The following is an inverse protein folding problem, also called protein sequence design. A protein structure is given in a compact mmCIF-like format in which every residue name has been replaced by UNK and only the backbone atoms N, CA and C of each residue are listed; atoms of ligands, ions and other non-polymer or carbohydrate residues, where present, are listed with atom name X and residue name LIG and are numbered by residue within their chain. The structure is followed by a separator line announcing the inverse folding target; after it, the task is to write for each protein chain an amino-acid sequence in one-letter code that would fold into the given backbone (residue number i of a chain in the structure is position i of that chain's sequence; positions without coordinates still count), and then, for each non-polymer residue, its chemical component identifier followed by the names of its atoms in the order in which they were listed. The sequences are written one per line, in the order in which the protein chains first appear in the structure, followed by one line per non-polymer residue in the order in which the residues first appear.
data_IF_725835618521
#
_entry.id   IF_725835618521
#
_cell.length_a   1.000
_cell.length_b   1.000
_cell.length_c   1.000
_cell.angle_alpha   90.00
_cell.angle_beta   90.00
_cell.angle_gamma   90.00
#
_symmetry.space_group_name_H-M   'P 1'
#
loop_
_entity.id
_entity.type
_entity.pdbx_description
1 polymer ?
#
# COMPACT_ATOMS: atom_id res chain seq x y z
N UNK A 1 16.77 -34.63 -26.06
CA UNK A 1 17.24 -35.49 -27.55
C UNK A 1 17.70 -36.17 -26.90
N UNK A 2 19.25 -35.75 -26.30
CA UNK A 2 20.61 -36.43 -26.74
C UNK A 2 20.37 -37.90 -25.58
N UNK A 3 19.68 -38.00 -24.25
CA UNK A 3 19.31 -39.08 -23.51
C UNK A 3 18.28 -40.17 -24.62
N UNK A 4 17.46 -39.54 -24.85
CA UNK A 4 16.46 -40.17 -26.11
C UNK A 4 16.83 -40.81 -26.99
N UNK A 5 17.93 -40.24 -27.58
CA UNK A 5 18.70 -40.77 -28.75
C UNK A 5 20.04 -42.05 -28.27
N UNK A 6 20.56 -41.91 -27.28
CA UNK A 6 21.12 -42.86 -26.12
C UNK A 6 20.33 -43.82 -26.07
N UNK A 7 19.48 -43.48 -25.61
CA UNK A 7 18.46 -44.78 -25.78
C UNK A 7 17.82 -45.73 -26.14
N UNK A 8 17.52 -44.76 -27.41
CA UNK A 8 17.53 -45.80 -28.69
C UNK A 8 18.09 -46.20 -29.50
N UNK A 9 19.86 -46.01 -29.19
CA UNK A 9 20.94 -46.67 -30.03
C UNK A 9 21.21 -47.96 -29.33
N UNK A 10 21.12 -47.47 -27.20
CA UNK A 10 20.99 -48.68 -26.82
C UNK A 10 20.31 -50.11 -26.83
N UNK A 11 19.05 -49.46 -27.00
CA UNK A 11 17.96 -50.49 -27.42
C UNK A 11 18.58 -51.28 -28.55
N UNK A 12 19.13 -50.54 -29.66
CA UNK A 12 19.35 -51.66 -31.05
C UNK A 12 20.25 -52.35 -30.40
N UNK A 13 21.20 -52.14 -29.61
CA UNK A 13 22.43 -53.23 -29.37
C UNK A 13 21.95 -53.96 -28.05
N UNK A 14 20.85 -53.83 -27.97
CA UNK A 14 20.30 -55.32 -26.69
C UNK A 14 20.83 -54.59 -25.34
N UNK A 15 20.80 -53.37 -25.05
CA UNK A 15 21.42 -52.64 -24.13
C UNK A 15 20.21 -51.93 -23.13
N UNK A 16 20.20 -51.82 -21.76
CA UNK A 16 19.09 -51.35 -21.01
C UNK A 16 19.20 -49.61 -20.74
N UNK A 17 17.87 -49.40 -20.66
CA UNK A 17 17.33 -47.65 -20.60
C UNK A 17 18.51 -47.19 -19.57
N UNK A 18 19.01 -45.99 -20.16
CA UNK A 18 20.02 -45.15 -19.42
C UNK A 18 19.79 -44.43 -18.71
N UNK A 19 20.27 -43.78 -17.82
CA UNK A 19 20.01 -42.76 -17.59
C UNK A 19 21.66 -41.50 -16.53
N UNK A 20 20.93 -39.94 -16.51
CA UNK A 20 22.16 -39.66 -15.92
C UNK A 20 22.49 -40.06 -14.29
N UNK A 21 23.84 -40.89 -13.95
CA UNK A 21 24.05 -40.90 -12.59
C UNK A 21 24.60 -39.74 -11.77
N UNK A 22 23.78 -39.52 -11.14
CA UNK A 22 24.16 -38.07 -10.37
C UNK A 22 25.50 -38.25 -9.32
N UNK A 23 25.52 -39.34 -8.88
CA UNK A 23 26.78 -40.07 -7.66
C UNK A 23 27.95 -39.76 -8.56
N UNK A 24 27.86 -40.84 -9.78
CA UNK A 24 29.08 -40.76 -10.69
C UNK A 24 29.25 -39.15 -11.02
N UNK A 25 28.77 -38.44 -11.66
CA UNK A 25 28.76 -37.09 -12.41
C UNK A 25 29.18 -36.20 -11.01
N UNK A 26 28.80 -36.46 -9.93
CA UNK A 26 28.85 -35.60 -8.56
C UNK A 26 30.84 -36.06 -8.55
N UNK A 27 31.02 -37.60 -8.11
CA UNK A 27 32.38 -37.98 -8.11
C UNK A 27 33.52 -37.29 -8.99
N UNK A 28 33.23 -37.25 -10.49
CA UNK A 28 33.69 -37.02 -11.48
C UNK A 28 33.89 -35.07 -11.60
N UNK A 29 33.30 -34.95 -11.02
CA UNK A 29 33.48 -33.06 -11.10
C UNK A 29 34.41 -33.34 -9.57
N UNK A 30 34.37 -33.70 -8.68
CA UNK A 30 35.07 -33.47 -7.54
C UNK A 30 36.95 -33.91 -8.23
N UNK A 31 37.14 -34.97 -9.09
CA UNK A 31 37.90 -35.42 -9.89
C UNK A 31 38.76 -34.29 -10.33
N UNK A 32 37.74 -32.95 -10.35
CA UNK A 32 38.77 -31.73 -11.51
C UNK A 32 38.29 -32.20 -12.63
N UNK A 33 37.21 -33.13 -13.24
CA UNK A 33 36.93 -33.40 -15.19
C UNK A 33 36.14 -32.19 -15.16
N UNK A 34 36.79 -31.49 -16.11
CA UNK A 34 36.03 -30.23 -16.73
C UNK A 34 35.64 -30.29 -18.46
N UNK A 35 35.64 -31.09 -18.86
CA UNK A 35 35.44 -31.84 -20.30
C UNK A 35 34.27 -33.33 -20.40
N UNK A 36 33.60 -33.77 -21.10
CA UNK A 36 32.90 -34.47 -21.75
C UNK A 36 34.01 -35.72 -22.20
N UNK A 37 34.83 -35.86 -22.37
CA UNK A 37 36.05 -36.70 -22.74
C UNK A 37 35.86 -37.56 -21.35
N UNK A 38 35.93 -36.95 -20.03
CA UNK A 38 36.51 -38.29 -19.09
C UNK A 38 34.93 -38.94 -19.39
N UNK A 39 34.12 -38.88 -19.52
CA UNK A 39 32.54 -39.84 -19.58
C UNK A 39 32.78 -40.27 -20.31
N UNK A 40 33.50 -40.00 -21.79
CA UNK A 40 33.62 -41.32 -23.08
C UNK A 40 34.61 -41.84 -22.47
N UNK A 41 35.91 -41.83 -22.25
CA UNK A 41 37.10 -42.31 -21.74
C UNK A 41 36.87 -43.42 -20.45
N UNK A 42 35.67 -42.72 -19.36
CA UNK A 42 35.09 -43.97 -18.46
C UNK A 42 34.42 -44.98 -19.28
N UNK A 43 33.72 -44.58 -20.07
CA UNK A 43 32.74 -45.90 -20.64
C UNK A 43 33.91 -46.93 -21.41
N UNK A 44 34.62 -46.29 -22.04
CA UNK A 44 36.08 -47.67 -22.67
C UNK A 44 36.82 -48.23 -21.25
N UNK A 45 37.00 -47.72 -20.01
CA UNK A 45 37.64 -48.14 -19.38
C UNK A 45 36.49 -49.02 -18.58
N UNK A 46 35.18 -49.02 -18.79
CA UNK A 46 34.08 -49.67 -18.38
C UNK A 46 34.06 -51.09 -19.14
N UNK A 47 33.87 -50.65 -20.72
CA UNK A 47 34.12 -51.79 -21.57
C UNK A 47 35.41 -53.12 -21.56
N UNK A 48 36.54 -52.13 -21.77
CA UNK A 48 37.75 -53.16 -21.41
C UNK A 48 37.83 -53.33 -19.74
N UNK A 49 37.32 -53.48 -18.76
CA UNK A 49 37.41 -54.13 -17.67
C UNK A 49 36.53 -54.92 -17.44
N UNK A 50 35.37 -55.22 -18.12
CA UNK A 50 34.42 -55.75 -18.51
C UNK A 50 34.85 -57.07 -19.39
N UNK A 51 35.14 -56.60 -20.20
CA UNK A 51 36.14 -57.69 -21.70
C UNK A 51 37.32 -58.45 -21.09
N UNK A 52 38.33 -57.81 -20.05
CA UNK A 52 39.38 -57.83 -19.56
C UNK A 52 39.86 -59.24 -18.16
N UNK A 53 39.09 -58.57 -17.42
CA UNK A 53 38.84 -59.10 -15.68
C UNK A 53 37.20 -60.04 -15.19
N UNK A 54 36.86 -60.26 -16.39
CA UNK A 54 35.68 -61.53 -15.94
C UNK A 54 35.61 -62.28 -14.75
N UNK A 55 36.42 -62.98 -15.07
CA UNK A 55 37.22 -64.22 -13.76
C UNK A 55 36.96 -63.74 -12.03
N UNK A 56 37.75 -62.26 -12.27
CA UNK A 56 38.17 -61.29 -10.83
C UNK A 56 36.52 -60.78 -10.39
N UNK A 57 36.33 -60.43 -11.63
CA UNK A 57 34.33 -59.33 -11.60
C UNK A 57 33.38 -60.80 -10.60
N UNK A 58 33.55 -61.62 -11.44
CA UNK A 58 32.71 -62.80 -10.47
C UNK A 58 32.78 -63.57 -8.95
N UNK A 59 34.65 -63.02 -8.11
CA UNK A 59 35.09 -63.00 -7.21
C UNK A 59 33.98 -62.23 -5.84
N UNK A 60 33.41 -60.87 -6.68
CA UNK A 60 33.00 -59.64 -5.31
C UNK A 60 31.59 -60.26 -5.02
N UNK A 61 32.06 -60.45 -3.49
CA UNK A 61 31.17 -61.01 -2.32
C UNK A 61 29.96 -59.57 -2.63
N UNK A 62 28.82 -60.65 -2.83
CA UNK A 62 27.43 -59.69 -2.88
C UNK A 62 26.88 -59.05 -1.47
N UNK A 63 27.60 -59.16 -0.31
CA UNK A 63 27.53 -58.20 0.65
C UNK A 63 28.39 -57.01 0.80
N UNK A 64 29.51 -56.97 -0.32
CA UNK A 64 30.43 -55.64 -0.80
C UNK A 64 29.40 -54.52 -1.50
N UNK A 65 28.47 -55.23 -2.38
CA UNK A 65 27.71 -54.86 -3.24
C UNK A 65 26.64 -54.03 -2.43
N UNK A 66 25.83 -54.91 -1.08
CA UNK A 66 25.03 -54.41 -0.70
C UNK A 66 25.23 -53.33 0.47
N UNK A 67 26.54 -53.22 0.69
CA UNK A 67 26.88 -52.25 1.05
C UNK A 67 26.70 -50.78 0.89
N UNK A 68 27.66 -50.95 -0.38
CA UNK A 68 27.57 -49.42 -1.17
C UNK A 68 26.42 -49.10 -1.07
N UNK A 69 24.94 -50.52 -1.60
CA UNK A 69 24.07 -50.06 -2.10
C UNK A 69 23.05 -49.31 -1.14
N UNK A 70 23.36 -49.84 0.17
CA UNK A 70 22.73 -49.37 1.41
C UNK A 70 23.20 -47.82 1.65
N UNK A 71 24.64 -47.82 1.87
CA UNK A 71 25.56 -46.67 2.30
C UNK A 71 25.03 -45.32 0.96
N UNK A 72 25.01 -46.02 0.09
CA UNK A 72 24.19 -44.49 -1.49
C UNK A 72 22.90 -44.31 -0.86
N UNK A 73 22.18 -45.26 -0.69
CA UNK A 73 20.82 -44.97 -0.29
C UNK A 73 20.29 -44.31 0.66
N UNK A 74 21.32 -44.28 1.81
CA UNK A 74 21.04 -43.21 2.98
C UNK A 74 21.74 -42.29 2.62
N UNK A 75 22.61 -41.99 1.56
CA UNK A 75 23.39 -40.72 1.82
C UNK A 75 22.43 -39.89 0.41
N UNK A 76 21.32 -40.46 -0.45
CA UNK A 76 20.50 -39.65 -1.20
C UNK A 76 18.80 -39.79 -0.53
N UNK A 77 18.54 -40.02 0.76
CA UNK A 77 17.57 -40.02 1.74
C UNK A 77 17.93 -39.85 2.69
N UNK A 78 18.54 -38.46 3.56
CA UNK A 78 18.63 -38.78 4.29
C UNK A 78 17.59 -38.14 5.29
N UNK A 79 17.64 -38.36 6.87
CA UNK A 79 16.71 -37.96 7.68
C UNK A 79 16.29 -36.49 7.79
N UNK A 80 17.52 -35.58 7.52
CA UNK A 80 17.63 -34.46 7.49
C UNK A 80 16.80 -33.86 6.21
N UNK A 81 16.58 -34.19 5.27
CA UNK A 81 15.50 -34.04 4.22
C UNK A 81 14.06 -33.66 4.92
N UNK A 82 13.47 -34.90 5.57
CA UNK A 82 12.25 -35.25 5.94
C UNK A 82 12.18 -34.00 6.78
N UNK A 83 12.94 -33.66 7.78
CA UNK A 83 12.79 -32.36 8.59
C UNK A 83 12.77 -30.79 7.96
N UNK A 84 13.80 -31.07 6.98
CA UNK A 84 13.29 -29.25 6.40
C UNK A 84 12.25 -29.16 4.95
N UNK A 85 11.71 -30.70 5.11
CA UNK A 85 10.06 -30.36 4.24
C UNK A 85 9.16 -30.19 5.14
N UNK A 86 9.21 -31.00 6.43
CA UNK A 86 8.26 -30.39 7.29
C UNK A 86 8.46 -29.38 7.56
N UNK A 87 9.23 -28.60 7.90
CA UNK A 87 9.73 -27.08 8.25
C UNK A 87 9.00 -25.69 7.18
N UNK A 88 8.75 -26.65 6.00
CA UNK A 88 7.90 -25.83 5.50
C UNK A 88 6.88 -25.93 5.17
N UNK A 89 6.22 -26.45 6.07
CA UNK A 89 4.71 -26.62 6.14
C UNK A 89 3.46 -27.85 5.45
N UNK A 90 2.39 -28.00 6.02
CA UNK A 90 1.49 -28.99 5.59
C UNK A 90 1.12 -29.18 4.19
N UNK A 91 1.52 -28.28 3.40
CA UNK A 91 0.75 -28.21 2.25
C UNK A 91 2.06 -28.33 1.10
N UNK A 92 3.46 -28.82 1.31
CA UNK A 92 4.71 -29.05 0.91
C UNK A 92 4.78 -30.25 1.72
N UNK A 93 4.99 -30.71 2.91
CA UNK A 93 5.40 -31.84 3.30
C UNK A 93 4.35 -32.88 3.09
N UNK A 94 3.01 -32.91 2.73
CA UNK A 94 1.82 -33.56 3.00
C UNK A 94 1.71 -34.54 1.24
N UNK A 95 2.44 -33.80 -0.08
CA UNK A 95 2.58 -34.47 -1.34
C UNK A 95 4.07 -35.30 -1.06
N UNK A 96 4.77 -34.83 -0.36
CA UNK A 96 6.05 -35.14 -0.24
C UNK A 96 6.07 -37.06 0.44
N UNK A 97 5.53 -37.07 1.09
CA UNK A 97 5.51 -38.36 2.11
C UNK A 97 4.62 -38.63 1.37
N UNK A 98 3.05 -38.88 1.20
CA UNK A 98 2.24 -39.75 0.32
C UNK A 98 3.32 -40.13 -0.89
N UNK A 99 4.12 -39.25 -1.27
CA UNK A 99 4.70 -39.63 -2.47
C UNK A 99 5.79 -41.33 -1.95
N UNK A 100 6.44 -40.81 -1.13
CA UNK A 100 7.58 -41.80 -0.59
C UNK A 100 6.58 -43.26 -0.08
N UNK A 101 5.49 -42.71 0.52
CA UNK A 101 5.03 -43.88 1.04
C UNK A 101 4.38 -44.61 0.09
N UNK A 102 3.97 -44.12 -1.15
CA UNK A 102 3.12 -44.69 -2.11
C UNK A 102 4.19 -45.67 -2.95
N UNK A 103 5.65 -44.90 -3.19
CA UNK A 103 6.92 -45.70 -3.68
C UNK A 103 6.77 -47.20 -3.05
N UNK A 104 7.18 -46.75 -1.67
CA UNK A 104 7.30 -48.32 -0.69
C UNK A 104 6.48 -48.89 -0.84
N UNK A 105 4.84 -48.88 -0.31
CA UNK A 105 3.79 -49.93 -0.74
C UNK A 105 3.68 -50.37 -1.99
N UNK A 106 3.44 -49.64 -3.26
CA UNK A 106 3.53 -49.69 -4.09
C UNK A 106 4.23 -49.83 -5.46
N UNK A 107 4.46 -49.01 -5.86
CA UNK A 107 5.55 -49.28 -6.95
C UNK A 107 5.83 -48.13 -7.34
N UNK A 108 7.33 -47.50 -8.22
CA UNK A 108 7.41 -46.42 -8.35
C UNK A 108 6.82 -45.64 -9.30
N UNK A 109 6.04 -45.60 -10.29
CA UNK A 109 5.46 -45.30 -11.24
C UNK A 109 4.10 -44.81 -10.61
N UNK A 110 3.16 -45.67 -9.78
CA UNK A 110 2.14 -45.28 -8.98
C UNK A 110 2.25 -44.34 -8.02
N UNK A 111 3.54 -44.36 -7.66
CA UNK A 111 3.79 -43.58 -5.99
C UNK A 111 3.93 -42.20 -6.78
N UNK A 112 4.94 -42.35 -7.43
CA UNK A 112 4.99 -40.65 -8.65
C UNK A 112 3.85 -40.03 -8.97
N UNK A 113 2.59 -41.01 -9.42
CA UNK A 113 1.50 -40.68 -10.28
C UNK A 113 0.72 -39.80 -9.33
N UNK A 114 0.32 -40.60 -7.51
CA UNK A 114 -0.35 -40.06 -6.32
C UNK A 114 0.07 -38.59 -6.08
N UNK A 115 1.53 -39.21 -5.99
CA UNK A 115 2.53 -38.10 -5.63
C UNK A 115 1.74 -36.54 -6.13
N UNK A 116 2.13 -36.45 -7.47
CA UNK A 116 1.67 -35.42 -8.51
C UNK A 116 0.42 -35.08 -8.25
N UNK A 117 -0.81 -35.90 -8.34
CA UNK A 117 -2.20 -35.68 -8.11
C UNK A 117 -2.45 -34.96 -6.77
N UNK A 118 -1.71 -35.21 -5.80
CA UNK A 118 -1.93 -34.32 -4.12
C UNK A 118 -1.26 -33.26 -4.41
N UNK A 119 0.31 -33.27 -4.58
CA UNK A 119 0.69 -32.02 -5.17
C UNK A 119 -0.25 -30.83 -5.41
N UNK A 120 -0.79 -31.67 -6.97
CA UNK A 120 -1.36 -30.76 -7.84
C UNK A 120 -3.05 -30.43 -6.96
N UNK A 121 -3.57 -31.15 -6.26
CA UNK A 121 -4.51 -30.33 -5.36
C UNK A 121 -4.05 -29.25 -4.44
N UNK A 122 -3.19 -29.71 -3.58
CA UNK A 122 -2.44 -28.55 -2.77
C UNK A 122 -2.41 -27.49 -3.02
N UNK A 123 -1.57 -27.30 -4.69
CA UNK A 123 -1.27 -25.89 -5.25
C UNK A 123 -2.82 -25.61 -5.90
N UNK A 124 -4.01 -25.91 -5.94
CA UNK A 124 -5.05 -25.68 -6.85
C UNK A 124 -5.59 -25.29 -4.82
N UNK A 125 -5.96 -25.54 -4.06
CA UNK A 125 -6.60 -25.46 -2.93
C UNK A 125 -5.79 -23.80 -1.98
N UNK A 126 -4.47 -24.09 -2.46
CA UNK A 126 -4.40 -22.63 -2.19
C UNK A 126 -3.89 -21.32 -2.94
N UNK A 127 -4.10 -21.83 -4.57
CA UNK A 127 -4.22 -20.89 -5.04
C UNK A 127 -6.09 -20.33 -4.98
N UNK A 128 -6.58 -21.64 -4.79
CA UNK A 128 -8.17 -20.73 -4.40
C UNK A 128 -8.51 -19.71 -3.29
N UNK A 129 -7.66 -20.11 -2.26
CA UNK A 129 -7.96 -19.01 -1.22
C UNK A 129 -7.02 -17.82 -1.30
N UNK A 130 -6.90 -17.04 -2.55
CA UNK A 130 -6.71 -15.76 -2.49
C UNK A 130 -7.94 -14.98 -1.97
N UNK A 131 -7.58 -13.92 -1.06
CA UNK A 131 -8.69 -13.03 -0.50
C UNK A 131 -8.84 -12.24 -1.45
N UNK A 132 -10.23 -12.11 -1.96
CA UNK A 132 -11.38 -11.20 -2.55
C UNK A 132 -11.46 -10.55 -1.12
N UNK A 133 -11.08 -9.56 -1.07
CA UNK A 133 -11.27 -8.43 -0.15
C UNK A 133 -12.39 -6.87 -0.89
N UNK A 134 -13.23 -6.50 0.23
CA UNK A 134 -14.01 -5.30 -0.44
C UNK A 134 -13.64 -4.08 0.76
N UNK A 135 -12.69 -3.23 0.42
CA UNK A 135 -12.12 -2.05 0.93
C UNK A 135 -12.90 -1.21 1.17
N UNK A 136 -13.34 -0.68 2.43
CA UNK A 136 -14.28 0.88 2.52
C UNK A 136 -13.83 1.81 2.32
N UNK A 137 -13.62 2.69 1.56
CA UNK A 137 -13.51 4.69 1.37
C UNK A 137 -13.89 5.24 1.62
N UNK A 138 -13.54 6.39 2.37
CA UNK A 138 -14.18 7.35 3.11
C UNK A 138 -13.64 8.36 1.77
N UNK A 139 -14.87 9.26 1.12
CA UNK A 139 -14.71 10.31 0.08
C UNK A 139 -15.24 11.29 0.41
N UNK A 140 -15.23 12.54 -0.25
CA UNK A 140 -16.33 13.61 0.03
C UNK A 140 -17.66 13.58 -0.35
N UNK A 141 -17.61 12.69 -1.16
CA UNK A 141 -19.07 12.06 -1.95
C UNK A 141 -19.41 11.07 -1.38
N UNK A 142 -18.86 10.60 -0.20
CA UNK A 142 -19.68 9.52 0.85
C UNK A 142 -18.63 8.24 0.97
N UNK A 143 -18.90 7.47 1.52
CA UNK A 143 -18.42 5.79 1.51
C UNK A 143 -18.56 5.25 0.40
N UNK A 144 -17.72 4.76 0.18
CA UNK A 144 -17.52 3.93 -1.41
C UNK A 144 -17.23 2.46 -0.89
N UNK A 145 -17.68 1.36 -1.50
CA UNK A 145 -16.80 0.31 -1.16
C UNK A 145 -16.04 -0.23 -2.51
N UNK A 146 -14.59 -0.30 -2.16
CA UNK A 146 -14.11 -1.00 -3.37
C UNK A 146 -13.46 -2.44 -3.83
N UNK A 147 -13.88 -3.23 -3.99
CA UNK A 147 -13.47 -4.06 -4.95
C UNK A 147 -11.98 -4.39 -5.56
N UNK A 148 -10.73 -4.85 -5.22
CA UNK A 148 -9.65 -4.73 -5.88
C UNK A 148 -9.81 -6.27 -6.13
N UNK A 149 -9.61 -6.20 -7.66
CA UNK A 149 -9.60 -7.68 -7.96
C UNK A 149 -8.14 -8.08 -8.30
N UNK A 150 -7.83 -9.19 -7.45
CA UNK A 150 -6.78 -10.40 -8.03
C UNK A 150 -5.55 -10.45 -9.33
N UNK A 151 -4.56 -10.29 -9.31
CA UNK A 151 -4.08 -10.48 -10.44
C UNK A 151 -4.01 -11.24 -11.87
N UNK A 152 -4.59 -12.26 -11.10
CA UNK A 152 -5.47 -13.55 -11.71
C UNK A 152 -6.43 -13.69 -10.93
N UNK A 153 -7.85 -13.90 -11.77
CA UNK A 153 -9.21 -14.14 -11.46
C UNK A 153 -9.37 -15.63 -12.27
N UNK A 154 -9.37 -16.60 -11.60
CA UNK A 154 -9.75 -17.79 -11.89
C UNK A 154 -11.22 -18.29 -11.71
N UNK A 155 -11.64 -19.26 -12.21
CA UNK A 155 -13.13 -20.03 -11.67
C UNK A 155 -12.80 -20.23 -10.61
N UNK A 156 -11.94 -20.29 -9.78
CA UNK A 156 -12.05 -21.02 -8.34
C UNK A 156 -12.29 -20.05 -7.61
N UNK A 157 -11.89 -18.73 -8.16
CA UNK A 157 -12.70 -17.47 -7.15
C UNK A 157 -13.73 -17.45 -7.36
N UNK A 158 -14.24 -17.57 -8.57
CA UNK A 158 -16.05 -17.37 -8.32
C UNK A 158 -16.53 -17.56 -7.25
N UNK A 159 -16.72 -18.07 -6.24
CA UNK A 159 -17.74 -18.53 -5.12
C UNK A 159 -17.15 -17.76 -3.60
N UNK A 160 -15.87 -16.97 -3.92
CA UNK A 160 -15.39 -16.07 -3.34
C UNK A 160 -16.13 -14.73 -3.61
N UNK A 161 -15.61 -14.03 -5.17
CA UNK A 161 -16.47 -13.35 -5.65
C UNK A 161 -17.78 -13.00 -5.56
N UNK A 162 -18.71 -13.87 -5.51
CA UNK A 162 -19.96 -13.93 -5.31
C UNK A 162 -20.51 -13.48 -3.63
N UNK A 163 -19.49 -14.05 -3.08
CA UNK A 163 -20.07 -13.82 -1.69
C UNK A 163 -19.51 -12.51 -1.54
N UNK A 164 -18.64 -12.33 -1.63
CA UNK A 164 -18.20 -10.39 -1.36
C UNK A 164 -19.39 -9.49 -2.55
N UNK A 165 -19.66 -9.66 -3.64
CA UNK A 165 -20.66 -9.24 -3.74
C UNK A 165 -21.97 -9.34 -3.61
N UNK A 166 -22.61 -10.01 -2.47
CA UNK A 166 -23.71 -10.26 -2.50
C UNK A 166 -23.46 -9.73 -0.99
N UNK A 167 -22.88 -9.28 -0.25
CA UNK A 167 -22.31 -8.99 0.57
C UNK A 167 -22.89 -7.39 0.62
N UNK A 168 -22.62 -6.68 -0.57
CA UNK A 168 -22.89 -5.42 -1.12
C UNK A 168 -23.89 -4.50 -0.57
N UNK A 169 -23.97 -3.71 0.34
CA UNK A 169 -25.14 -3.38 0.61
C UNK A 169 -26.05 -2.47 -0.20
N UNK A 170 -27.40 -2.54 -0.30
CA UNK A 170 -28.30 -2.18 -1.03
C UNK A 170 -28.00 -0.48 -1.19
N UNK A 171 -28.30 0.58 -2.05
CA UNK A 171 -28.39 1.98 -2.29
C UNK A 171 -26.62 2.10 -1.88
N UNK A 172 -25.74 1.70 -1.98
CA UNK A 172 -24.29 2.12 -2.15
C UNK A 172 -23.49 2.54 -3.24
N UNK A 173 -22.37 2.75 -2.93
CA UNK A 173 -21.06 3.05 -3.83
C UNK A 173 -20.61 1.75 -3.98
N UNK A 174 -19.91 1.28 -5.25
CA UNK A 174 -19.24 0.33 -5.65
C UNK A 174 -18.11 0.52 -6.48
N UNK A 175 -17.10 0.36 -6.52
CA UNK A 175 -15.67 0.23 -7.35
C UNK A 175 -15.21 -1.04 -7.61
N UNK A 176 -15.31 -1.44 -8.50
CA UNK A 176 -14.80 -2.86 -9.26
C UNK A 176 -13.62 -2.45 -10.43
N UNK A 177 -12.04 -2.95 -9.42
CA UNK A 177 -11.02 -2.39 -9.70
C UNK A 177 -10.15 -3.79 -10.40
N UNK A 178 -9.64 -3.45 -11.86
CA UNK A 178 -8.71 -4.51 -12.39
C UNK A 178 -7.77 -4.23 -13.29
N UNK A 179 -6.91 -2.69 -12.52
CA UNK A 179 -6.02 -2.73 -12.72
C UNK A 179 -4.77 -3.25 -13.13
N UNK A 180 -4.85 -3.50 -12.01
CA UNK A 180 -3.77 -4.83 -11.66
C UNK A 180 -3.77 -6.21 -11.99
N UNK A 181 -4.99 -6.32 -12.75
CA UNK A 181 -5.67 -7.60 -13.05
C UNK A 181 -5.29 -8.17 -14.45
N UNK A 182 -4.52 -9.46 -14.78
CA UNK A 182 -3.95 -9.58 -15.90
C UNK A 182 -4.82 -10.56 -16.78
N UNK A 183 -5.60 -11.76 -16.22
CA UNK A 183 -6.05 -12.99 -16.59
C UNK A 183 -7.65 -12.48 -15.60
N UNK A 184 -8.42 -12.89 -16.59
CA UNK A 184 -9.68 -13.19 -15.90
C UNK A 184 -10.56 -13.88 -16.73
N UNK A 185 -10.74 -15.48 -16.35
CA UNK A 185 -11.34 -16.70 -17.06
C UNK A 185 -12.97 -15.87 -16.81
N UNK A 186 -13.64 -16.69 -18.18
CA UNK A 186 -14.64 -16.77 -18.63
C UNK A 186 -15.62 -16.47 -18.26
N UNK A 187 -16.02 -17.49 -17.01
CA UNK A 187 -16.78 -17.07 -16.04
C UNK A 187 -17.10 -16.23 -15.40
N UNK A 188 -15.78 -15.99 -15.07
CA UNK A 188 -15.96 -14.46 -14.05
C UNK A 188 -16.06 -13.44 -14.59
N UNK A 189 -15.44 -13.04 -15.92
CA UNK A 189 -15.92 -11.98 -16.83
C UNK A 189 -17.36 -12.22 -17.16
N UNK A 190 -18.04 -13.36 -17.30
CA UNK A 190 -19.52 -13.41 -17.42
C UNK A 190 -20.16 -12.65 -16.03
N UNK A 191 -19.59 -13.20 -14.70
CA UNK A 191 -20.36 -13.02 -13.53
C UNK A 191 -20.02 -11.64 -13.05
N UNK A 192 -19.60 -10.83 -13.46
CA UNK A 192 -19.23 -9.39 -13.71
C UNK A 192 -20.20 -9.01 -14.14
N UNK A 193 -20.24 -9.42 -15.66
CA UNK A 193 -21.43 -8.49 -16.92
C UNK A 193 -22.87 -8.60 -15.95
N UNK A 194 -23.23 -10.06 -15.86
CA UNK A 194 -24.29 -9.97 -14.92
C UNK A 194 -24.74 -9.37 -13.73
N UNK A 195 -23.38 -9.40 -12.59
CA UNK A 195 -23.60 -8.55 -11.69
C UNK A 195 -23.76 -6.86 -11.87
N UNK A 196 -23.14 -5.91 -13.08
CA UNK A 196 -23.29 -4.68 -13.84
C UNK A 196 -24.66 -4.50 -14.16
N UNK A 197 -25.12 -5.66 -14.99
CA UNK A 197 -26.40 -5.27 -15.97
C UNK A 197 -27.77 -6.15 -15.16
N UNK A 198 -27.53 -6.62 -13.92
CA UNK A 198 -28.71 -7.33 -13.44
C UNK A 198 -28.63 -7.18 -11.57
N UNK A 199 -27.70 -7.08 -11.25
CA UNK A 199 -27.67 -7.31 -9.84
C UNK A 199 -27.44 -5.73 -9.63
N UNK A 200 -26.67 -5.00 -9.49
CA UNK A 200 -26.08 -3.42 -9.00
C UNK A 200 -27.43 -3.03 -9.64
N UNK A 201 -28.61 -2.72 -10.34
CA UNK A 201 -30.00 -2.37 -10.55
C UNK A 201 -30.54 -2.37 -9.79
N UNK A 202 -30.20 -3.75 -9.69
CA UNK A 202 -31.64 -4.26 -8.46
C UNK A 202 -31.21 -4.00 -7.09
N UNK A 203 -29.75 -3.63 -6.86
CA UNK A 203 -29.61 -3.18 -5.54
C UNK A 203 -29.64 -1.72 -5.61
N UNK A 204 -29.64 -0.91 -6.57
CA UNK A 204 -29.56 0.85 -6.72
C UNK A 204 -28.05 0.92 -6.57
N UNK A 205 -27.13 0.23 -6.41
CA UNK A 205 -25.50 -0.18 -5.95
C UNK A 205 -25.29 1.07 -7.39
N UNK A 206 -25.00 2.15 -7.35
CA UNK A 206 -24.11 2.84 -8.32
C UNK A 206 -22.63 2.03 -8.58
N UNK A 207 -22.34 1.81 -9.72
CA UNK A 207 -21.27 0.78 -9.66
C UNK A 207 -20.07 1.66 -10.86
N UNK A 208 -18.92 1.61 -10.02
CA UNK A 208 -17.58 2.21 -11.48
C UNK A 208 -16.90 0.51 -11.68
N UNK A 209 -16.90 0.50 -12.86
CA UNK A 209 -16.04 -0.62 -13.19
C UNK A 209 -14.64 0.07 -13.66
N UNK A 210 -13.44 -0.22 -13.36
CA UNK A 210 -11.91 0.36 -13.80
C UNK A 210 -10.96 -0.16 -14.36
N UNK A 211 -10.44 -0.04 -15.03
CA UNK A 211 -8.85 -1.28 -15.62
C UNK A 211 -9.08 -2.45 -16.33
N UNK A 212 -10.44 -2.94 -16.88
CA UNK A 212 -10.80 -3.76 -17.21
C UNK A 212 -10.26 -3.85 -19.16
N UNK A 213 -9.51 -4.61 -19.28
CA UNK A 213 -8.56 -5.08 -20.68
C UNK A 213 -9.73 -4.88 -21.75
N UNK A 214 -10.04 -4.68 -23.07
CA UNK A 214 -10.85 -4.23 -24.01
C UNK A 214 -11.05 -5.61 -24.89
N UNK A 215 -10.36 -6.45 -24.54
CA UNK A 215 -10.97 -8.03 -24.86
C UNK A 215 -11.98 -8.89 -23.92
N UNK A 216 -11.87 -8.26 -22.91
CA UNK A 216 -12.97 -8.82 -21.98
C UNK A 216 -14.21 -8.07 -21.93
N UNK A 217 -14.63 -7.08 -23.15
CA UNK A 217 -15.67 -6.41 -23.29
C UNK A 217 -16.53 -5.87 -22.02
N UNK A 218 -16.28 -5.35 -21.02
CA UNK A 218 -16.46 -4.87 -20.11
C UNK A 218 -15.33 -3.61 -20.29
N UNK A 219 -16.52 -2.62 -20.83
CA UNK A 219 -16.34 -1.02 -21.21
C UNK A 219 -16.45 -0.37 -19.60
N UNK A 220 -14.94 0.32 -19.21
CA UNK A 220 -14.94 1.44 -18.12
C UNK A 220 -16.17 1.61 -17.51
N UNK A 221 -16.75 1.45 -16.78
CA UNK A 221 -18.04 2.29 -16.29
C UNK A 221 -18.27 2.92 -15.55
N UNK A 222 -18.50 4.12 -15.88
CA UNK A 222 -18.42 5.35 -14.53
C UNK A 222 -19.89 5.92 -14.23
N UNK A 223 -20.75 5.45 -12.97
CA UNK A 223 -21.91 5.73 -12.69
C UNK A 223 -22.24 7.23 -11.39
N UNK A 224 -20.97 7.25 -11.24
CA UNK A 224 -20.77 8.21 -10.38
C UNK A 224 -19.33 9.28 -10.22
N UNK A 225 -19.03 10.33 -10.00
CA UNK A 225 -18.07 10.78 -10.03
C UNK A 225 -17.18 10.91 -8.42
N UNK A 226 -16.02 10.77 -8.02
CA UNK A 226 -15.15 10.86 -7.10
C UNK A 226 -14.59 12.11 -6.69
N UNK A 227 -14.73 13.44 -7.84
CA UNK A 227 -13.85 14.76 -7.04
C UNK A 227 -15.12 15.69 -6.68
N UNK A 228 -14.95 16.08 -5.79
CA UNK A 228 -16.08 17.27 -4.78
C UNK A 228 -16.48 18.05 -6.08
N UNK A 229 -17.89 18.17 -5.78
CA UNK A 229 -19.26 18.82 -6.42
C UNK A 229 -19.45 20.11 -5.70
N UNK A 230 -20.35 20.67 -6.57
CA UNK A 230 -20.65 21.43 -5.76
C UNK A 230 -22.16 21.48 -4.80
N UNK A 231 -22.56 20.10 -5.20
CA UNK A 231 -24.12 19.56 -4.55
C UNK A 231 -22.73 18.76 -3.09
N UNK A 232 -21.98 18.18 -3.34
CA UNK A 232 -21.17 17.68 -1.84
C UNK A 232 -20.29 18.66 -1.46
N UNK A 233 -20.12 19.70 -1.71
CA UNK A 233 -19.38 21.04 -1.21
C UNK A 233 -20.70 21.83 -0.12
N UNK A 234 -21.95 21.77 -0.61
CA UNK A 234 -23.05 22.69 -0.20
C UNK A 234 -23.43 21.89 0.96
N UNK A 235 -23.98 20.85 1.24
CA UNK A 235 -23.93 19.79 2.02
C UNK A 235 -23.45 19.48 3.30
N UNK A 236 -21.66 19.35 3.00
CA UNK A 236 -21.12 19.17 3.93
C UNK A 236 -20.76 20.07 4.94
N UNK A 237 -20.70 19.82 6.26
CA UNK A 237 -20.19 20.54 7.55
C UNK A 237 -18.79 20.99 7.89
N UNK A 238 -18.37 21.61 8.55
CA UNK A 238 -16.97 22.00 8.40
C UNK A 238 -16.45 20.63 9.58
N UNK A 239 -17.32 20.23 10.34
CA UNK A 239 -16.62 19.06 11.25
C UNK A 239 -16.28 17.69 10.85
N UNK A 240 -17.40 17.71 9.45
CA UNK A 240 -17.47 16.58 8.38
C UNK A 240 -16.01 16.90 7.52
N UNK A 241 -15.78 17.57 7.26
CA UNK A 241 -14.62 18.24 6.37
C UNK A 241 -13.68 17.62 7.18
N UNK A 242 -13.36 17.88 8.54
CA UNK A 242 -12.15 17.36 9.12
C UNK A 242 -12.24 16.40 9.56
N UNK A 243 -13.49 15.42 9.04
CA UNK A 243 -13.54 13.88 9.60
C UNK A 243 -12.89 13.27 8.53
N UNK A 244 -13.10 14.01 6.97
CA UNK A 244 -12.20 13.43 5.77
C UNK A 244 -11.14 13.40 5.95
N UNK A 245 -10.51 14.31 6.03
CA UNK A 245 -8.82 14.76 5.70
C UNK A 245 -8.17 14.29 6.98
N UNK A 246 -9.03 13.84 8.32
CA UNK A 246 -8.95 13.00 9.52
C UNK A 246 -8.12 11.50 8.92
N UNK A 247 -9.60 11.17 8.44
CA UNK A 247 -9.47 9.35 7.94
C UNK A 247 -8.22 9.57 6.67
N UNK A 248 -8.13 10.77 6.04
CA UNK A 248 -7.11 10.90 4.40
C UNK A 248 -5.83 10.69 5.34
N UNK A 249 -5.65 11.18 6.72
CA UNK A 249 -4.46 10.79 7.69
C UNK A 249 -4.05 9.70 7.84
N UNK A 250 -5.25 9.02 8.34
CA UNK A 250 -4.96 7.60 9.04
C UNK A 250 -4.74 6.52 7.80
N UNK A 251 -5.32 6.94 6.94
CA UNK A 251 -5.35 6.11 5.37
C UNK A 251 -3.96 6.15 4.65
N UNK A 252 -3.23 7.70 4.67
CA UNK A 252 -1.31 8.01 4.51
C UNK A 252 -0.71 7.09 5.52
N UNK A 253 -1.03 6.89 6.68
CA UNK A 253 -0.60 6.69 8.21
C UNK A 253 -0.25 5.21 7.41
N UNK A 254 -1.30 4.26 7.09
CA UNK A 254 -1.34 2.86 7.30
C UNK A 254 -1.18 2.15 5.23
N UNK A 255 -0.56 3.34 4.75
CA UNK A 255 -0.31 2.65 3.48
C UNK A 255 -1.78 2.42 2.46
N UNK A 256 -2.68 2.19 2.89
CA UNK A 256 -4.12 2.52 2.40
C UNK A 256 -4.65 3.72 1.35
N UNK A 257 -4.09 4.15 0.74
CA UNK A 257 -4.15 5.41 0.19
C UNK A 257 -5.44 4.96 -1.52
N UNK A 258 -6.46 6.31 -0.63
CA UNK A 258 -7.43 6.08 -2.05
C UNK A 258 -6.83 5.99 -3.36
N UNK A 259 -7.63 5.02 -4.06
CA UNK A 259 -7.09 4.91 -5.61
C UNK A 259 -7.67 5.46 -6.43
N UNK A 260 -7.29 7.02 -7.10
CA UNK A 260 -8.39 7.62 -8.25
C UNK A 260 -7.53 7.50 -9.37
N UNK A 261 -8.16 8.35 -10.28
CA UNK A 261 -7.86 8.05 -11.33
C UNK A 261 -7.07 9.52 -11.98
N UNK A 262 -6.07 9.95 -11.85
CA UNK A 262 -5.71 11.47 -12.39
C UNK A 262 -6.56 11.91 -13.55
N UNK A 263 -6.60 10.98 -14.35
CA UNK A 263 -7.00 11.36 -15.94
C UNK A 263 -8.28 11.88 -15.71
N UNK A 264 -9.22 11.09 -14.78
CA UNK A 264 -10.85 11.28 -14.64
C UNK A 264 -10.94 12.76 -13.99
N UNK A 265 -10.05 12.85 -12.94
CA UNK A 265 -10.18 13.63 -11.72
C UNK A 265 -9.68 15.26 -12.47
N UNK A 266 -8.81 15.19 -13.13
CA UNK A 266 -8.37 16.29 -14.08
C UNK A 266 -9.88 17.09 -15.11
N UNK A 267 -10.38 15.69 -15.88
CA UNK A 267 -11.52 15.73 -16.44
C UNK A 267 -12.57 16.61 -15.41
N UNK A 268 -12.95 16.08 -14.76
CA UNK A 268 -14.27 16.37 -14.19
C UNK A 268 -13.79 18.16 -13.50
N UNK A 269 -12.64 18.06 -12.97
CA UNK A 269 -12.25 19.10 -12.57
C UNK A 269 -11.57 20.71 -13.96
N UNK A 270 -11.69 19.98 -14.71
CA UNK A 270 -11.37 21.17 -16.19
C UNK A 270 -12.13 22.55 -16.01
N UNK A 271 -13.35 22.40 -15.53
CA UNK A 271 -14.63 23.17 -16.02
C UNK A 271 -15.07 24.21 -14.71
N UNK A 272 -14.89 23.27 -13.50
CA UNK A 272 -14.93 23.86 -12.56
C UNK A 272 -14.76 23.35 -11.06
N UNK A 273 -14.29 24.04 -10.26
CA UNK A 273 -13.47 23.53 -8.69
C UNK A 273 -14.65 23.68 -7.48
N UNK A 274 -14.82 22.46 -6.33
CA UNK A 274 -15.51 22.49 -5.39
C UNK A 274 -14.55 22.26 -4.42
N UNK A 275 -13.71 22.52 -4.37
CA UNK A 275 -12.83 22.22 -2.71
C UNK A 275 -13.45 22.32 -1.19
N UNK A 276 -13.60 21.75 -0.54
CA UNK A 276 -14.20 21.36 0.60
C UNK A 276 -13.15 21.99 1.69
N UNK A 277 -12.07 22.25 1.72
CA UNK A 277 -11.15 23.13 2.75
C UNK A 277 -9.95 23.98 1.83
N UNK A 278 -9.17 24.84 2.42
CA UNK A 278 -8.13 25.10 2.16
C UNK A 278 -7.26 24.83 3.29
N UNK A 279 -5.74 24.63 3.02
CA UNK A 279 -4.74 24.54 4.43
C UNK A 279 -3.69 25.22 3.56
N UNK A 280 -3.94 26.16 4.63
CA UNK A 280 -2.04 26.91 4.99
C UNK A 280 -1.14 26.43 5.57
N UNK A 281 -0.20 25.56 4.81
CA UNK A 281 1.43 24.73 5.24
C UNK A 281 1.99 25.18 4.71
N UNK A 282 3.29 25.32 5.31
CA UNK A 282 4.75 25.24 4.93
C UNK A 282 5.20 24.96 3.37
N UNK A 283 6.67 25.86 2.80
CA UNK A 283 6.73 25.26 1.83
C UNK A 283 8.02 24.33 1.55
N UNK A 284 7.58 23.36 3.27
CA UNK A 284 8.49 22.32 3.55
C UNK A 284 8.47 21.41 2.55
N UNK A 285 9.06 20.33 1.63
CA UNK A 285 9.18 19.47 0.71
C UNK A 285 8.73 18.08 1.11
N UNK A 286 8.85 18.00 2.67
CA UNK A 286 8.45 16.57 3.37
C UNK A 286 6.86 16.65 3.72
N UNK A 287 6.20 17.91 3.65
CA UNK A 287 4.66 18.32 3.85
C UNK A 287 3.68 18.29 2.36
N UNK A 288 3.72 17.36 1.74
CA UNK A 288 2.54 17.07 0.29
C UNK A 288 1.15 17.42 1.07
N UNK A 289 0.90 18.68 1.07
CA UNK A 289 -0.57 18.64 1.78
C UNK A 289 -1.91 17.38 1.37
N UNK A 290 -1.79 17.24 0.06
CA UNK A 290 -2.26 16.46 -1.00
C UNK A 290 -2.33 15.37 -0.54
N UNK A 291 -1.41 14.64 -0.12
CA UNK A 291 -0.78 13.29 0.09
C UNK A 291 -1.18 12.73 1.51
N UNK A 292 -0.66 13.76 2.57
CA UNK A 292 -0.72 13.35 3.71
C UNK A 292 -2.29 13.55 4.37
N UNK A 293 -3.33 14.51 3.29
CA UNK A 293 -4.75 13.76 3.85
C UNK A 293 -5.24 13.11 2.68
N UNK A 294 -4.40 12.29 1.83
CA UNK A 294 -5.07 11.14 0.98
C UNK A 294 -6.11 12.22 0.13
N UNK A 295 -6.20 13.27 -0.35
CA UNK A 295 -7.34 13.94 -1.52
C UNK A 295 -6.11 14.44 -3.14
N UNK A 296 -7.06 14.72 -3.61
CA UNK A 296 -6.34 14.64 -5.35
C UNK A 296 -7.02 16.37 -5.90
N UNK A 297 -6.77 16.32 -6.99
CA UNK A 297 -7.77 17.45 -7.96
C UNK A 297 -8.65 17.76 -7.54
N UNK A 298 -8.64 18.76 -7.20
CA UNK A 298 -10.20 20.30 -7.25
C UNK A 298 -10.41 19.71 -5.72
N UNK A 299 -10.52 18.86 -4.76
CA UNK A 299 -10.84 18.59 -3.75
C UNK A 299 -10.57 19.62 -2.14
N UNK A 300 -8.87 20.30 -2.15
CA UNK A 300 -8.70 20.99 -1.03
C UNK A 300 -7.99 22.12 -2.42
N UNK A 301 -7.90 23.38 -1.71
CA UNK A 301 -6.76 24.46 -1.69
C UNK A 301 -5.45 24.23 -0.95
N UNK A 302 -4.36 24.37 -1.30
CA UNK A 302 -3.35 24.22 -0.39
C UNK A 302 -2.36 25.92 -0.60
N UNK A 303 -2.43 26.43 -0.20
CA UNK A 303 -1.81 27.81 0.17
C UNK A 303 0.06 27.30 1.11
N UNK A 304 1.29 27.51 0.72
CA UNK A 304 2.22 27.02 0.85
C UNK A 304 3.20 28.24 1.18
N UNK A 305 3.45 28.65 2.03
CA UNK A 305 4.50 29.73 2.64
C UNK A 305 5.22 29.61 3.71
N UNK A 306 6.57 29.78 3.56
CA UNK A 306 7.44 29.15 4.48
C UNK A 306 7.02 29.61 6.24
N UNK A 307 7.40 28.82 6.76
CA UNK A 307 6.63 28.93 8.61
C UNK A 307 5.19 28.86 8.74
N UNK A 308 4.34 28.66 7.21
CA UNK A 308 2.85 29.04 7.44
C UNK A 308 2.20 30.91 7.59
N UNK A 309 3.10 31.65 7.56
CA UNK A 309 2.67 32.65 7.96
C UNK A 309 1.89 33.34 6.80
N UNK A 310 0.77 34.49 7.12
CA UNK A 310 0.30 35.01 6.91
C UNK A 310 0.48 36.32 6.60
N UNK A 311 0.10 37.09 5.21
CA UNK A 311 0.56 38.62 4.49
C UNK A 311 -0.94 38.82 3.96
N UNK A 312 -1.01 40.20 3.27
CA UNK A 312 -2.02 40.14 2.66
C UNK A 312 -2.41 39.18 1.44
N UNK A 313 -1.71 38.74 0.99
CA UNK A 313 -1.91 37.95 -0.35
C UNK A 313 -2.23 36.82 -0.16
N UNK A 314 -1.68 35.91 0.84
CA UNK A 314 -2.44 34.87 2.03
C UNK A 314 -3.80 34.96 2.12
N UNK A 315 -4.31 36.05 2.97
CA UNK A 315 -5.21 36.54 3.71
C UNK A 315 -6.73 36.63 2.25
N UNK A 316 -5.98 37.50 1.68
CA UNK A 316 -6.91 37.28 0.18
C UNK A 316 -7.42 36.23 -0.34
N UNK A 317 -6.31 35.40 -0.63
CA UNK A 317 -6.48 33.97 -1.17
C UNK A 317 -7.51 33.36 -0.03
N UNK A 318 -7.32 33.16 1.28
CA UNK A 318 -8.39 32.60 1.87
C UNK A 318 -9.54 32.82 1.72
N UNK A 319 -9.54 34.15 1.54
CA UNK A 319 -11.41 34.74 1.69
C UNK A 319 -11.97 34.54 0.24
N UNK A 320 -10.76 34.61 -0.80
CA UNK A 320 -11.57 33.65 -1.87
C UNK A 320 -12.03 32.74 -1.84
N UNK A 321 -11.20 31.85 -1.03
CA UNK A 321 -11.71 30.37 -1.15
C UNK A 321 -12.82 30.17 -0.06
N UNK A 322 -12.72 31.06 1.15
CA UNK A 322 -14.25 30.96 1.66
C UNK A 322 -15.53 31.08 0.95
N UNK A 323 -15.20 32.37 0.76
CA UNK A 323 -16.26 33.20 0.10
C UNK A 323 -17.03 33.71 -1.16
N UNK A 324 -15.85 33.49 -2.18
CA UNK A 324 -16.18 33.15 -3.74
C UNK A 324 -16.19 31.87 -3.81
N UNK A 325 -15.49 30.77 -3.35
CA UNK A 325 -15.54 29.32 -3.98
C UNK A 325 -16.34 28.29 -3.12
N UNK A 326 -16.32 29.17 -1.38
CA UNK A 326 -18.02 28.12 -0.81
C UNK A 326 -16.68 27.05 0.10
N UNK A 327 -15.20 26.94 -0.12
CA UNK A 327 -14.86 25.99 0.88
C UNK A 327 -15.47 26.45 2.42
N UNK A 328 -15.64 24.94 3.17
CA UNK A 328 -16.03 25.17 4.64
C UNK A 328 -15.13 25.17 5.91
N UNK A 329 -13.51 24.82 5.40
CA UNK A 329 -12.86 24.49 6.91
C UNK A 329 -11.56 25.42 6.13
N UNK A 330 -10.87 25.65 7.11
CA UNK A 330 -9.96 26.68 7.11
C UNK A 330 -8.67 25.48 8.38
N UNK A 331 -7.37 25.18 7.37
CA UNK A 331 -6.40 24.38 8.40
C UNK A 331 -4.70 25.16 8.32
N UNK A 332 -4.56 25.79 9.21
CA UNK A 332 -3.43 26.27 9.62
C UNK A 332 -2.53 24.83 9.89
N UNK A 333 -1.49 24.39 9.18
CA UNK A 333 -1.22 23.20 9.17
C UNK A 333 0.83 23.71 9.46
N UNK A 334 1.42 23.81 10.79
CA UNK A 334 2.44 23.67 11.20
C UNK A 334 3.00 22.25 10.67
N UNK A 335 4.25 22.14 11.13
CA UNK A 335 5.14 21.04 10.80
C UNK A 335 6.27 21.29 11.88
N UNK A 336 6.82 19.56 12.47
CA UNK A 336 7.96 19.30 13.24
C UNK A 336 8.84 20.01 12.23
N UNK A 337 10.74 20.06 12.72
CA UNK A 337 11.67 20.79 12.31
C UNK A 337 11.58 21.63 11.26
N UNK A 338 10.61 22.71 11.07
CA UNK A 338 10.81 23.83 10.56
C UNK A 338 11.77 24.45 9.98
N UNK A 339 12.36 24.25 9.21
CA UNK A 339 13.58 25.08 8.96
C UNK A 339 13.48 27.07 9.53
N UNK A 340 12.21 27.32 8.48
CA UNK A 340 11.79 28.64 8.36
C UNK A 340 11.55 29.56 10.57
N UNK A 341 10.88 28.57 11.14
CA UNK A 341 11.26 28.37 12.50
C UNK A 341 12.15 28.75 13.21
N UNK A 342 13.05 27.83 12.71
CA UNK A 342 14.65 27.67 13.51
C UNK A 342 15.17 28.72 13.11
N UNK A 343 14.79 29.03 11.55
CA UNK A 343 15.94 30.74 11.27
C UNK A 343 15.17 31.61 12.01
N UNK A 344 14.20 31.40 12.22
CA UNK A 344 13.49 32.85 13.17
C UNK A 344 13.72 32.85 14.55
N UNK A 345 14.36 31.64 14.94
CA UNK A 345 14.83 31.53 16.46
C UNK A 345 16.38 31.76 16.66
N UNK A 346 16.91 31.77 15.20
CA UNK A 346 18.13 31.61 15.67
C UNK A 346 18.43 33.82 15.33
N UNK A 347 17.53 33.89 14.38
CA UNK A 347 18.10 35.66 14.70
C UNK A 347 18.66 36.03 13.07
N UNK A 348 18.13 34.82 12.19
CA UNK A 348 18.92 34.94 10.91
C UNK A 348 18.13 35.96 10.05
N UNK A 349 18.58 37.11 9.37
CA UNK A 349 19.15 38.06 8.56
C UNK A 349 19.53 38.02 7.21
N UNK A 350 18.39 37.76 6.35
CA UNK A 350 19.18 37.19 5.25
C UNK A 350 18.53 37.70 4.11
N UNK A 351 18.60 38.94 2.76
CA UNK A 351 17.51 39.34 1.93
C UNK A 351 15.81 38.79 2.59
N UNK A 352 14.81 38.85 1.39
CA UNK A 352 13.47 38.91 1.94
C UNK A 352 12.85 37.65 2.69
N UNK A 353 13.75 37.14 3.46
CA UNK A 353 13.44 36.28 4.22
C UNK A 353 13.18 36.41 5.66
N UNK A 354 14.22 37.75 5.92
CA UNK A 354 13.87 38.77 6.72
C UNK A 354 12.46 39.23 7.52
N UNK A 355 11.89 39.20 6.17
CA UNK A 355 10.52 40.03 6.69
C UNK A 355 9.62 38.91 6.55
N UNK A 356 9.62 38.16 6.11
CA UNK A 356 8.81 36.29 6.62
C UNK A 356 8.88 36.45 8.18
N UNK A 357 10.76 35.69 8.40
CA UNK A 357 10.55 35.55 9.57
C UNK A 357 9.81 36.20 10.54
N UNK A 358 10.39 37.80 10.16
CA UNK A 358 9.60 39.17 11.66
C UNK A 358 7.95 39.05 11.75
N UNK A 359 7.60 38.05 10.82
CA UNK A 359 6.16 37.33 11.21
C UNK A 359 5.65 36.42 12.15
N UNK A 360 6.94 35.39 12.09
CA UNK A 360 7.15 34.46 13.50
C UNK A 360 7.59 35.04 14.85
N UNK A 361 7.99 36.70 14.72
CA UNK A 361 8.66 37.04 16.02
C UNK A 361 7.51 37.20 17.01
N UNK A 362 6.25 37.34 17.24
CA UNK A 362 4.82 37.21 18.25
C UNK A 362 5.05 35.83 18.74
N UNK A 363 5.87 34.86 18.00
CA UNK A 363 5.14 33.25 18.27
C UNK A 363 6.88 33.05 19.36
N UNK A 364 7.45 33.88 18.97
CA UNK A 364 9.01 33.65 19.69
C UNK A 364 9.34 34.06 21.23
N UNK A 365 8.44 35.34 20.85
CA UNK A 365 8.55 35.96 21.96
C UNK A 365 7.27 36.07 23.57
N UNK A 366 6.07 35.14 23.26
CA UNK A 366 5.22 34.56 23.82
C UNK A 366 5.90 33.52 24.34
N UNK A 367 7.12 32.99 23.48
CA UNK A 367 6.98 31.73 24.37
C UNK A 367 7.95 31.80 25.58
N UNK A 368 7.55 31.34 26.87
CA UNK A 368 8.04 31.76 27.82
C UNK A 368 8.12 30.82 28.97
N UNK A 369 8.42 29.50 28.28
CA UNK A 369 8.57 28.35 29.21
C UNK A 369 10.08 28.11 28.99
N UNK A 370 10.59 28.63 27.86
CA UNK A 370 12.43 28.03 27.72
C UNK A 370 12.94 29.38 28.03
N UNK A 371 13.74 29.43 29.49
CA UNK A 371 14.44 30.75 30.23
C UNK A 371 16.05 30.75 29.24
N UNK A 372 16.53 29.33 28.70
CA UNK A 372 17.80 29.15 28.38
C UNK A 372 17.77 28.20 27.02
N UNK A 373 19.13 28.46 26.46
CA UNK A 373 19.24 27.92 25.03
C UNK A 373 17.72 28.53 24.04
N UNK A 374 17.60 29.08 23.78
CA UNK A 374 16.78 29.88 23.03
C UNK A 374 16.95 30.30 21.42
N UNK A 375 17.02 28.79 20.72
CA UNK A 375 17.94 28.64 19.56
C UNK A 375 17.69 27.30 19.00
N UNK A 376 17.67 27.46 17.63
CA UNK A 376 16.86 26.00 16.78
C UNK A 376 17.59 24.75 17.46
N UNK A 377 18.72 24.43 18.04
CA UNK A 377 19.21 23.04 18.44
C UNK A 377 18.12 22.97 19.64
N UNK A 378 17.53 23.75 20.00
CA UNK A 378 16.99 23.20 21.60
C UNK A 378 15.61 22.73 20.68
N UNK A 379 14.97 21.90 20.90
CA UNK A 379 13.73 21.04 20.12
C UNK A 379 12.53 21.58 20.53
N UNK A 380 12.82 21.37 21.88
CA UNK A 380 11.54 21.54 22.95
C UNK A 380 11.06 23.37 22.66
N UNK A 381 11.80 24.20 22.24
CA UNK A 381 11.90 25.33 22.37
C UNK A 381 10.89 25.41 21.01
N UNK A 382 11.80 24.90 19.92
CA UNK A 382 11.16 25.27 18.55
C UNK A 382 10.20 24.61 18.04
N UNK A 383 9.70 23.45 18.99
CA UNK A 383 8.36 23.01 19.21
C UNK A 383 7.24 23.85 19.57
N UNK A 384 7.38 24.33 20.73
CA UNK A 384 6.46 25.39 21.63
C UNK A 384 6.36 26.71 20.32
N UNK A 385 7.49 27.07 20.19
CA UNK A 385 7.11 27.97 18.81
C UNK A 385 6.88 27.48 17.71
N UNK A 386 6.19 26.32 16.78
CA UNK A 386 6.29 25.95 16.14
C UNK A 386 4.15 26.10 16.87
N UNK A 387 3.75 25.69 17.86
CA UNK A 387 2.55 25.80 18.04
C UNK A 387 1.99 27.05 18.80
N UNK A 388 2.83 27.75 18.95
CA UNK A 388 2.87 29.22 18.89
C UNK A 388 2.62 30.03 17.88
N UNK A 389 3.49 30.03 16.64
CA UNK A 389 3.78 30.20 15.15
C UNK A 389 1.84 30.13 14.69
N UNK A 390 1.13 28.55 14.99
CA UNK A 390 0.19 28.46 14.54
C UNK A 390 -0.59 28.97 15.32
N UNK A 391 -0.95 29.42 16.24
CA UNK A 391 -2.14 29.80 17.10
C UNK A 391 -1.91 31.74 16.75
N UNK A 392 -0.75 32.03 16.54
CA UNK A 392 -0.33 33.39 15.93
C UNK A 392 -0.94 33.78 14.72
N UNK A 393 -1.14 32.72 13.59
CA UNK A 393 -1.43 32.64 12.70
C UNK A 393 -2.77 32.09 12.22
N UNK A 394 -3.53 31.68 13.22
CA UNK A 394 -5.08 31.15 13.26
C UNK A 394 -5.49 32.89 13.31
N UNK A 395 -4.92 33.46 15.10
CA UNK A 395 -5.45 35.08 15.25
C UNK A 395 -5.03 36.25 14.28
N UNK A 396 -4.28 36.06 13.91
CA UNK A 396 -4.06 36.80 13.04
C UNK A 396 -5.09 37.10 11.33
N UNK A 397 -5.32 35.76 10.77
CA UNK A 397 -7.03 35.60 9.89
C UNK A 397 -7.72 35.55 10.68
N UNK A 398 -8.48 35.35 11.58
CA UNK A 398 -8.95 35.81 12.57
C UNK A 398 -9.58 37.38 13.10
N UNK A 399 -8.47 38.36 12.87
CA UNK A 399 -8.67 39.42 13.17
C UNK A 399 -8.45 40.45 12.23
N UNK A 400 -7.63 39.95 11.31
CA UNK A 400 -7.05 40.56 10.34
C UNK A 400 -8.64 40.82 8.99
N UNK A 401 -9.09 39.50 9.03
CA UNK A 401 -10.20 39.71 7.89
C UNK A 401 -11.52 39.87 8.68
N UNK A 402 -12.16 40.92 8.46
CA UNK A 402 -13.75 40.84 8.64
C UNK A 402 -14.99 40.12 7.93
N UNK A 403 -14.28 39.36 6.50
CA UNK A 403 -15.13 38.54 5.93
C UNK A 403 -14.98 37.27 6.74
N UNK A 404 -14.08 36.45 6.89
CA UNK A 404 -13.50 35.61 7.49
C UNK A 404 -13.97 36.03 9.19
N UNK A 405 -13.86 36.46 9.39
CA UNK A 405 -14.40 36.56 10.94
C UNK A 405 -16.15 36.46 10.99
N UNK A 406 -16.75 37.39 10.28
CA UNK A 406 -17.84 36.51 10.21
C UNK A 406 -18.78 35.56 9.44
N UNK A 407 -17.80 34.85 8.47
CA UNK A 407 -18.27 33.77 8.42
C UNK A 407 -18.30 32.65 9.50
N UNK A 408 -16.65 32.81 10.16
CA UNK A 408 -16.72 31.88 11.83
C UNK A 408 -17.60 32.02 12.42
N UNK A 409 -18.26 33.52 13.00
CA UNK A 409 -19.14 33.31 13.71
C UNK A 409 -20.57 33.07 13.65
N UNK A 410 -20.84 33.25 12.31
CA UNK A 410 -22.34 32.37 11.69
C UNK A 410 -22.09 30.97 11.27
N UNK A 411 -21.02 30.20 11.80
CA UNK A 411 -20.53 28.79 11.57
C UNK A 411 -20.80 28.28 10.03
N UNK A 412 -20.44 29.24 9.23
CA UNK A 412 -20.52 28.84 7.55
C UNK A 412 -19.35 28.19 7.43
N UNK A 413 -18.45 28.62 8.30
CA UNK A 413 -16.84 27.90 8.07
C UNK A 413 -16.82 27.72 9.34
N UNK A 414 -15.77 27.44 9.38
CA UNK A 414 -14.69 26.75 10.44
C UNK A 414 -13.04 26.85 10.46
N UNK A 415 -12.54 27.18 11.37
CA UNK A 415 -11.06 27.11 11.19
C UNK A 415 -10.81 26.32 12.53
N UNK A 416 -8.93 25.09 12.04
CA UNK A 416 -8.41 24.31 12.83
C UNK A 416 -6.92 24.56 12.89
N UNK A 417 -6.79 24.54 13.91
CA UNK A 417 -4.78 24.20 13.72
C UNK A 417 -4.02 22.78 13.66
N UNK A 418 -3.23 22.59 13.05
CA UNK A 418 -2.52 21.36 13.67
C UNK A 418 -1.12 21.10 13.37
N UNK A 419 -0.18 20.25 13.73
CA UNK A 419 1.46 20.03 13.34
C UNK A 419 1.02 18.88 12.75
N UNK A 420 1.65 18.70 11.51
CA UNK A 420 2.52 17.78 10.83
C UNK A 420 3.50 16.81 11.70
N UNK A 421 3.62 15.72 11.99
CA UNK A 421 5.07 15.27 12.46
C UNK A 421 6.04 14.60 11.38
N UNK A 422 6.87 15.63 11.03
CA UNK A 422 7.68 14.99 10.03
C UNK A 422 8.13 13.60 9.97
N UNK A 423 8.70 13.03 11.08
CA UNK A 423 9.07 11.88 11.38
C UNK A 423 7.75 10.91 11.41
N UNK A 424 6.94 10.50 11.84
CA UNK A 424 5.66 9.97 11.86
C UNK A 424 4.78 9.47 10.77
N UNK A 425 4.15 11.09 9.95
CA UNK A 425 3.21 11.24 9.36
C UNK A 425 2.39 11.62 9.70
N UNK A 426 2.23 11.78 11.29
CA UNK A 426 1.02 11.72 12.02
C UNK A 426 0.72 13.42 12.27
N UNK A 427 -1.24 13.68 11.71
CA UNK A 427 -0.73 15.17 12.27
C UNK A 427 -1.70 14.88 13.23
N UNK A 428 -1.50 16.17 14.31
CA UNK A 428 -2.00 16.58 15.22
C UNK A 428 -2.75 17.58 15.89
N UNK A 429 -3.95 17.36 15.70
CA UNK A 429 -4.94 18.79 15.93
C UNK A 429 -5.18 19.39 17.43
N UNK A 430 -5.23 20.54 17.60
CA UNK A 430 -5.38 21.17 19.21
C UNK A 430 -6.36 22.54 19.09
N UNK A 431 -7.00 22.48 20.08
CA UNK A 431 -7.76 24.52 20.44
C UNK A 431 -6.82 25.43 20.02
N UNK A 432 -5.48 25.26 20.79
CA UNK A 432 -4.88 26.14 20.66
C UNK A 432 -4.88 27.16 21.80
N UNK A 433 -5.71 26.69 23.18
CA UNK A 433 -6.45 27.58 23.85
C UNK A 433 -5.39 28.15 25.23
N UNK A 434 -4.21 27.52 24.83
CA UNK A 434 -3.22 27.70 25.94
C UNK A 434 -2.30 28.95 25.07
N UNK A 435 -1.96 28.69 24.16
CA UNK A 435 -1.21 29.62 23.16
C UNK A 435 -1.20 30.87 22.65
N UNK A 436 -2.93 30.83 22.05
CA UNK A 436 -3.77 31.73 22.16
C UNK A 436 -3.72 32.50 23.34
N UNK A 437 -4.00 32.01 24.44
CA UNK A 437 -3.36 32.46 26.11
C UNK A 437 -2.26 33.78 26.12
N UNK A 438 -1.07 33.09 26.03
CA UNK A 438 0.14 33.36 25.37
C UNK A 438 0.43 34.59 24.47
N UNK A 439 0.10 34.34 23.41
CA UNK A 439 -0.24 35.55 22.86
C UNK A 439 -0.67 36.86 22.88
N UNK A 440 -1.86 36.77 24.16
CA UNK A 440 -2.16 37.82 24.38
C UNK A 440 -4.01 38.18 23.05
N UNK A 441 -4.64 38.68 23.42
CA UNK A 441 -5.27 39.30 21.88
C UNK A 441 -7.28 39.17 22.93
N UNK A 442 -8.16 40.49 22.45
CA UNK A 442 -9.31 40.66 23.12
C UNK A 442 -10.31 39.54 22.48
N UNK A 443 -10.06 38.87 21.59
CA UNK A 443 -11.05 37.56 21.08
C UNK A 443 -10.60 36.15 21.19
N UNK A 444 -9.33 36.16 22.08
CA UNK A 444 -8.37 34.70 21.92
C UNK A 444 -9.11 33.60 22.54
N UNK A 445 -10.03 33.81 24.02
CA UNK A 445 -10.80 32.87 24.61
C UNK A 445 -12.02 32.23 23.72
N UNK A 446 -12.90 33.08 22.89
CA UNK A 446 -13.66 33.06 22.27
C UNK A 446 -13.37 32.31 20.65
N UNK A 447 -12.53 32.33 20.27
CA UNK A 447 -11.55 32.02 19.11
C UNK A 447 -11.40 30.49 19.58
N UNK A 448 -10.65 30.50 20.61
CA UNK A 448 -10.50 28.89 21.40
C UNK A 448 -11.55 28.57 21.62
N UNK A 449 -12.38 29.14 22.09
CA UNK A 449 -14.01 28.38 22.44
C UNK A 449 -14.33 27.63 21.05
N UNK A 450 -14.64 28.18 19.68
CA UNK A 450 -14.90 27.75 18.15
C UNK A 450 -13.77 26.67 18.01
N UNK A 451 -12.51 26.65 17.84
CA UNK A 451 -11.68 26.00 17.41
C UNK A 451 -12.08 24.59 18.19
N UNK A 452 -12.34 24.84 19.50
CA UNK A 452 -12.54 23.61 20.38
C UNK A 452 -13.67 22.77 19.77
N UNK A 453 -15.27 24.02 19.58
CA UNK A 453 -16.07 23.34 19.40
C UNK A 453 -16.31 22.70 18.06
N UNK A 454 -15.75 23.20 16.99
CA UNK A 454 -15.37 22.23 15.87
C UNK A 454 -14.46 20.71 16.06
N UNK A 455 -13.58 20.81 16.88
CA UNK A 455 -13.03 19.82 17.45
C UNK A 455 -14.03 18.34 18.34
N UNK A 456 -14.62 18.79 19.17
CA UNK A 456 -15.69 18.14 19.77
C UNK A 456 -17.09 17.80 18.64
N UNK A 457 -17.41 18.31 17.94
CA UNK A 457 -18.10 18.27 16.73
C UNK A 457 -17.50 17.02 15.71
N UNK A 458 -16.51 17.19 15.67
CA UNK A 458 -15.66 15.75 14.71
C UNK A 458 -15.11 14.98 15.70
N UNK A 459 -15.13 13.32 15.03
CA UNK A 459 -15.36 12.19 15.29
C UNK A 459 -13.70 11.96 15.90
N UNK A 460 -12.55 12.92 15.52
CA UNK A 460 -11.58 12.40 15.67
C UNK A 460 -10.86 12.69 16.67
N UNK A 461 -9.92 11.14 17.13
CA UNK A 461 -9.44 10.82 18.24
C UNK A 461 -8.29 11.61 18.64
N UNK A 462 -8.04 12.64 19.09
CA UNK A 462 -7.35 13.98 20.14
C UNK A 462 -6.04 13.06 20.75
#
# INVERSE_FOLDING_TARGET
MAQGVGNLTAGLIGGIPITSVIVRTSINIQAGSTSKISTILHGFFIFFAVMLIPGTLNKIPLSSLAAILIYTGYKLNKPSIYRNIFAQGSDRFIPFIVTVVCIIVFNLLTGILIGLAVSLFYILKSNSQARINILKEIHPTGEINRLVLPQQMTFLNKAALVAELDSIPRESQLIIDARYTQYIDKEISELLKEFKEEQAPNKKIALNMIGFKEHYKIHNYIDFINVTTYDVQSHLSPAEVLNILYEGNQRFLNDNLIHRSNQLDIKHTAKAQHPIAIVLGCIDSRVPVETIFDVSFGDIFCVRVAGNVVNNDVLASIEYACNVVGVKLIIVLGHTRCGAIQSACDGVEKGHITELLDKIKPAIDAENETETNRHSKNTTFVNNVTDLNVANTIQKIYERSSILHQMIEKNDIAMVGAVYNVQTGKVHYSNYAHELNQLGGKNNEHLASKLNALLKESKIKI
#
